data_IF_670980157963
#
_entry.id   IF_670980157963
#
_cell.length_a   1.000
_cell.length_b   1.000
_cell.length_c   1.000
_cell.angle_alpha   90.00
_cell.angle_beta   90.00
_cell.angle_gamma   90.00
#
_symmetry.space_group_name_H-M   'P 1'
#
loop_
_entity.id
_entity.type
_entity.pdbx_description
1 polymer ?
#
# COMPACT_ATOMS: atom_id res chain seq x y z
N UNK A 1 2.56 7.71 11.04
CA UNK A 1 3.45 6.86 10.82
C UNK A 1 5.08 6.94 11.16
N UNK A 2 5.70 6.34 11.63
CA UNK A 2 7.23 6.53 12.13
C UNK A 2 8.05 6.84 11.09
N UNK A 3 9.02 7.73 11.89
CA UNK A 3 9.87 9.12 10.94
C UNK A 3 10.29 8.28 9.87
N UNK A 4 9.60 8.56 8.57
CA UNK A 4 10.13 7.75 7.30
C UNK A 4 10.77 8.85 6.66
N UNK A 5 11.50 9.21 6.39
CA UNK A 5 12.83 9.91 5.49
C UNK A 5 12.87 9.48 4.22
N UNK A 6 12.06 9.85 3.19
CA UNK A 6 12.09 9.82 1.88
C UNK A 6 13.10 10.87 1.09
N UNK A 7 13.42 10.42 0.00
CA UNK A 7 13.68 11.47 -1.73
C UNK A 7 12.35 11.86 -1.90
N UNK A 8 12.46 13.13 -2.62
CA UNK A 8 11.35 13.75 -2.90
C UNK A 8 10.77 12.38 -4.25
N UNK A 9 11.54 11.92 -5.11
CA UNK A 9 11.76 10.91 -5.85
C UNK A 9 11.39 9.71 -5.42
N UNK A 10 11.93 9.35 -4.43
CA UNK A 10 11.24 8.18 -3.73
C UNK A 10 9.72 8.21 -2.75
N UNK A 11 9.34 9.37 -2.45
CA UNK A 11 8.12 9.81 -1.69
C UNK A 11 7.06 9.91 -3.20
N UNK A 12 7.39 10.13 -4.87
CA UNK A 12 6.81 10.30 -5.67
C UNK A 12 6.48 8.83 -6.02
N UNK A 13 7.44 7.93 -6.29
CA UNK A 13 7.31 6.92 -6.38
C UNK A 13 6.48 5.74 -5.75
N UNK A 14 6.61 6.29 -4.39
CA UNK A 14 5.96 5.33 -3.14
C UNK A 14 4.52 5.85 -3.19
N UNK A 15 3.80 6.99 -3.67
CA UNK A 15 2.37 7.53 -4.01
C UNK A 15 2.06 6.80 -4.85
N UNK A 16 2.60 6.81 -5.89
CA UNK A 16 2.68 6.17 -7.19
C UNK A 16 2.24 4.66 -6.87
N UNK A 17 3.02 3.91 -6.75
CA UNK A 17 2.59 2.93 -6.14
C UNK A 17 1.52 2.55 -5.36
N UNK A 18 1.15 3.40 -4.62
CA UNK A 18 0.15 3.38 -3.53
C UNK A 18 -1.35 3.58 -4.68
N UNK A 19 -1.41 4.47 -5.56
CA UNK A 19 -2.03 4.57 -6.87
C UNK A 19 -2.37 3.52 -7.66
N UNK A 20 -0.99 2.93 -8.15
CA UNK A 20 -1.36 1.46 -9.23
C UNK A 20 -2.06 0.48 -8.35
N UNK A 21 -1.58 -0.04 -7.00
CA UNK A 21 -2.21 -0.69 -5.75
C UNK A 21 -3.78 -0.54 -6.15
N UNK A 22 -4.34 0.89 -6.04
CA UNK A 22 -5.84 1.16 -5.88
C UNK A 22 -6.37 1.75 -7.53
N UNK A 23 -5.59 1.26 -8.43
CA UNK A 23 -5.81 0.48 -9.79
C UNK A 23 -6.05 -0.46 -10.43
N UNK A 24 -5.62 -1.57 -9.47
CA UNK A 24 -6.06 -2.71 -10.35
C UNK A 24 -6.74 -3.58 -10.28
N UNK A 25 -8.20 -2.94 -10.18
CA UNK A 25 -9.85 -2.94 -10.65
C UNK A 25 -10.26 -2.32 -11.50
N UNK A 26 -9.48 -1.34 -12.01
CA UNK A 26 -9.21 -0.63 -13.31
C UNK A 26 -10.11 0.66 -12.77
N UNK A 27 -10.77 1.55 -11.77
CA UNK A 27 -11.95 2.48 -11.03
C UNK A 27 -10.94 2.58 -9.82
N UNK A 28 -10.44 4.00 -9.57
CA UNK A 28 -10.21 4.57 -7.99
C UNK A 28 -11.57 5.03 -7.15
N UNK A 29 -11.74 4.49 -6.11
CA UNK A 29 -13.10 5.17 -5.68
C UNK A 29 -12.53 6.64 -4.59
N UNK A 30 -13.72 7.28 -4.35
CA UNK A 30 -13.17 8.64 -4.07
C UNK A 30 -12.72 8.04 -2.30
N UNK A 31 -13.20 7.48 -1.46
CA UNK A 31 -12.78 6.84 -0.43
C UNK A 31 -11.26 6.96 -0.17
N UNK A 32 -10.83 5.96 -1.42
CA UNK A 32 -9.16 5.93 -1.60
C UNK A 32 -8.63 7.22 -2.16
N UNK A 33 -9.49 7.62 -2.91
CA UNK A 33 -8.32 8.93 -3.09
C UNK A 33 -8.29 9.99 -2.04
N UNK A 34 -9.43 9.98 -1.03
CA UNK A 34 -9.20 10.79 0.14
C UNK A 34 -8.54 9.97 1.39
N UNK A 35 -8.05 9.07 0.92
CA UNK A 35 -7.19 8.05 1.90
C UNK A 35 -5.46 8.27 1.52
N UNK A 36 -5.32 8.25 0.28
CA UNK A 36 -4.34 8.77 -0.60
C UNK A 36 -3.85 9.81 -0.39
N UNK A 37 -4.52 10.97 -0.60
CA UNK A 37 -4.59 12.17 -0.28
C UNK A 37 -3.93 12.65 1.48
N UNK A 38 -4.32 11.76 2.02
CA UNK A 38 -4.01 11.55 3.93
C UNK A 38 -2.78 11.26 3.88
N UNK A 39 -2.45 10.22 3.24
CA UNK A 39 -0.95 9.75 3.37
C UNK A 39 -0.06 10.23 2.59
N UNK A 40 -0.50 10.75 1.93
CA UNK A 40 0.57 11.89 0.91
C UNK A 40 0.77 13.20 2.02
N UNK A 41 0.08 14.08 2.72
CA UNK A 41 -0.16 14.66 3.56
C UNK A 41 1.13 14.15 4.73
N UNK A 42 0.30 12.73 5.10
CA UNK A 42 1.44 12.07 6.43
C UNK A 42 2.86 12.12 6.10
N UNK A 43 3.25 12.29 4.84
CA UNK A 43 4.67 12.01 4.34
C UNK A 43 5.35 13.41 5.09
N UNK A 44 6.62 13.31 5.51
CA UNK A 44 7.44 14.57 6.31
C UNK A 44 8.17 15.25 5.15
N UNK A 45 8.46 14.59 3.54
CA UNK A 45 9.24 15.53 2.81
C UNK A 45 8.21 15.57 1.68
N UNK A 46 6.28 16.25 1.58
CA UNK A 46 5.54 16.05 0.45
C UNK A 46 5.91 17.80 0.13
N UNK A 47 6.09 18.66 1.03
CA UNK A 47 6.14 20.08 0.87
C UNK A 47 5.85 20.64 -0.42
N UNK A 48 6.78 19.36 -1.80
CA UNK A 48 7.28 19.95 -3.00
C UNK A 48 6.68 18.77 -3.96
N UNK A 49 5.78 18.22 -3.60
CA UNK A 49 5.02 16.46 -4.54
C UNK A 49 3.84 17.76 -4.56
N UNK A 50 3.95 17.79 -6.50
CA UNK A 50 2.39 18.38 -7.06
C UNK A 50 1.58 16.92 -6.93
N UNK A 51 0.75 16.74 -5.93
CA UNK A 51 -0.29 15.89 -6.19
C UNK A 51 -1.10 15.69 -7.18
N UNK A 52 -1.34 16.31 -8.30
CA UNK A 52 -2.42 16.38 -9.51
C UNK A 52 -1.47 15.97 -10.42
N UNK A 53 0.12 16.10 -10.44
CA UNK A 53 1.46 15.66 -11.35
C UNK A 53 1.49 14.05 -10.89
N UNK A 54 1.32 13.73 -9.84
CA UNK A 54 1.32 12.37 -9.20
C UNK A 54 -0.05 11.69 -9.54
N UNK A 55 -1.01 11.85 -9.90
CA UNK A 55 -2.28 11.77 -10.03
C UNK A 55 -2.57 11.23 -11.39
N UNK A 56 -1.51 11.64 -12.22
CA UNK A 56 -2.06 11.89 -13.53
C UNK A 56 -0.51 11.09 -14.21
N UNK A 57 0.24 10.65 -13.24
CA UNK A 57 1.77 9.86 -13.75
C UNK A 57 1.19 8.45 -14.23
N UNK A 58 2.26 8.00 -15.19
CA UNK A 58 2.40 6.78 -15.31
C UNK A 58 2.24 5.59 -13.94
N UNK A 59 1.85 4.53 -14.64
CA UNK A 59 1.70 3.48 -13.10
C UNK A 59 3.07 3.13 -12.95
N UNK A 60 3.12 2.79 -11.52
CA UNK A 60 4.82 2.22 -11.33
C UNK A 60 4.79 1.02 -10.62
N UNK A 61 5.72 -0.17 -11.63
CA UNK A 61 5.88 -1.69 -11.23
C UNK A 61 6.20 -1.88 -10.18
N UNK A 62 6.15 -2.56 -8.72
CA UNK A 62 6.93 -3.05 -7.69
C UNK A 62 8.70 -3.50 -8.13
N UNK A 63 8.81 -3.57 -9.37
CA UNK A 63 10.50 -3.27 -9.35
C UNK A 63 10.89 -1.56 -9.71
N UNK A 64 10.11 -0.96 -10.36
CA UNK A 64 10.65 0.82 -10.23
C UNK A 64 10.82 1.26 -8.94
N UNK A 65 9.60 0.90 -7.94
CA UNK A 65 9.96 1.20 -6.39
C UNK A 65 11.32 0.36 -5.37
N UNK A 66 11.57 -0.44 -5.93
CA UNK A 66 12.71 -1.03 -5.51
C UNK A 66 13.61 -0.10 -6.10
N UNK A 67 13.75 -0.77 -6.80
CA UNK A 67 14.91 -0.10 -8.02
C UNK A 67 15.17 2.02 -7.13
N UNK A 68 13.94 2.33 -6.97
CA UNK A 68 14.18 3.84 -6.18
C UNK A 68 14.80 3.64 -5.07
N UNK A 69 14.21 2.67 -4.46
CA UNK A 69 14.83 2.42 -2.56
C UNK A 69 15.80 1.97 -2.65
N UNK A 70 16.42 1.24 -3.35
CA UNK A 70 17.95 0.71 -3.56
C UNK A 70 19.14 1.97 -4.41
N UNK A 71 18.08 2.86 -5.06
CA UNK A 71 19.05 3.37 -6.22
C UNK A 71 19.38 5.00 -5.66
N UNK A 72 18.57 5.58 -4.74
CA UNK A 72 18.61 7.15 -4.26
C UNK A 72 19.04 6.52 -2.96
N UNK A 73 20.90 7.07 -2.84
CA UNK A 73 22.27 6.82 -2.19
C UNK A 73 21.57 7.68 -1.11
N UNK A 74 21.73 6.72 0.41
CA UNK A 74 21.30 7.21 1.49
C UNK A 74 21.24 8.38 2.22
N UNK A 75 21.30 9.96 1.60
CA UNK A 75 21.29 11.37 2.26
C UNK A 75 20.41 12.34 0.90
N UNK A 76 19.34 12.35 1.72
CA UNK A 76 17.95 13.19 1.32
C UNK A 76 18.62 15.06 2.01
N UNK A 77 19.38 16.00 1.43
CA UNK A 77 19.28 17.09 2.28
C UNK A 77 20.09 17.04 3.66
N UNK A 78 21.42 16.01 3.78
CA UNK A 78 22.01 15.63 4.39
C UNK A 78 21.66 14.76 5.65
N UNK A 79 20.09 14.53 5.32
CA UNK A 79 19.55 13.83 6.06
C UNK A 79 19.44 11.82 5.60
N UNK A 80 20.53 10.98 6.87
CA UNK A 80 19.84 9.47 6.28
C UNK A 80 18.60 9.13 5.75
N UNK A 81 18.43 8.88 4.53
CA UNK A 81 17.16 7.98 4.11
C UNK A 81 16.43 6.92 5.15
N UNK A 82 15.19 6.62 4.97
CA UNK A 82 14.69 5.57 5.96
C UNK A 82 15.47 4.33 5.18
N UNK A 83 15.74 3.25 5.96
CA UNK A 83 16.18 1.55 5.20
C UNK A 83 15.31 0.99 4.12
N UNK A 84 15.56 0.69 3.73
CA UNK A 84 14.39 -0.23 3.00
C UNK A 84 13.00 -1.36 3.28
N UNK A 85 13.20 -1.90 4.82
CA UNK A 85 12.37 -2.76 5.09
C UNK A 85 11.53 -1.36 5.36
N UNK A 86 12.12 -0.30 6.51
CA UNK A 86 10.96 0.78 7.16
C UNK A 86 10.39 1.21 5.92
N UNK A 87 11.01 1.13 4.86
CA UNK A 87 10.14 1.64 4.21
C UNK A 87 9.09 1.35 3.25
N UNK A 88 9.27 -0.56 2.90
CA UNK A 88 8.85 -1.70 2.99
C UNK A 88 7.34 -1.93 3.77
N UNK A 89 7.35 -1.82 4.96
CA UNK A 89 6.70 -1.61 6.43
C UNK A 89 5.73 -0.36 6.35
N UNK A 90 6.38 0.58 6.01
CA UNK A 90 5.34 1.75 5.93
C UNK A 90 4.29 1.81 4.40
N UNK A 91 4.71 1.22 3.27
CA UNK A 91 3.81 1.07 2.27
C UNK A 91 3.36 -0.09 2.60
N UNK A 92 3.43 -1.11 3.24
CA UNK A 92 2.38 -2.24 3.68
C UNK A 92 1.52 -1.21 4.29
N UNK A 93 1.83 -1.09 5.19
CA UNK A 93 0.73 -0.32 6.46
C UNK A 93 -0.44 1.38 5.64
N UNK A 94 0.45 1.55 4.80
CA UNK A 94 -0.31 2.79 3.82
C UNK A 94 -1.18 1.99 3.04
N UNK A 95 -0.92 1.43 2.23
CA UNK A 95 -2.18 0.66 1.24
C UNK A 95 -3.01 0.13 2.03
N UNK A 96 -2.74 -0.87 3.01
CA UNK A 96 -3.50 -1.73 3.89
C UNK A 96 -4.67 -0.21 4.10
N UNK A 97 -4.28 0.63 4.78
CA UNK A 97 -4.89 2.10 4.89
C UNK A 97 -5.95 2.06 4.04
N UNK A 98 -5.09 2.94 2.89
CA UNK A 98 -6.20 3.23 1.66
C UNK A 98 -7.10 1.97 1.18
N UNK A 99 -6.88 1.09 1.18
CA UNK A 99 -8.00 -0.26 0.42
C UNK A 99 -8.74 -0.33 1.61
N UNK A 100 -8.58 -0.48 3.07
CA UNK A 100 -10.01 -0.51 3.95
C UNK A 100 -10.58 0.57 4.09
N UNK A 101 -10.37 2.15 3.31
CA UNK A 101 -11.55 2.89 3.41
C UNK A 101 -12.60 2.73 2.73
N UNK A 102 -12.16 2.04 1.47
CA UNK A 102 -13.20 1.77 0.81
C UNK A 102 -14.23 1.09 1.03
N UNK A 103 -13.95 0.16 2.45
CA UNK A 103 -14.50 -1.12 2.59
C UNK A 103 -15.34 -2.64 1.65
N UNK A 104 -13.89 -2.37 0.99
CA UNK A 104 -13.40 -3.94 0.06
C UNK A 104 -12.85 -4.40 -0.45
N UNK A 105 -12.08 -5.62 0.15
CA UNK A 105 -10.97 -5.94 0.55
C UNK A 105 -10.51 -6.82 -1.01
N UNK A 106 -10.39 -6.66 -1.94
CA UNK A 106 -10.45 -7.06 -3.10
C UNK A 106 -9.01 -8.25 -3.39
N UNK A 107 -8.69 -9.60 -3.45
CA UNK A 107 -7.99 -10.43 -3.54
C UNK A 107 -7.10 -9.72 -4.53
N UNK A 108 -7.26 -9.31 -5.57
CA UNK A 108 -6.29 -8.86 -6.32
C UNK A 108 -5.27 -7.67 -5.99
N UNK A 109 -6.04 -6.36 -5.13
CA UNK A 109 -5.05 -5.49 -4.08
C UNK A 109 -4.65 -5.53 -3.59
N UNK A 110 -4.89 -6.82 -2.80
CA UNK A 110 -3.82 -7.46 -1.53
C UNK A 110 -2.96 -8.18 -2.34
N UNK A 111 -2.98 -9.31 -3.50
CA UNK A 111 -1.90 -9.59 -4.25
C UNK A 111 -1.15 -8.51 -5.18
N UNK A 112 -1.32 -7.66 -5.26
CA UNK A 112 -0.96 -6.33 -5.44
C UNK A 112 0.53 -5.44 -4.79
N UNK A 113 -0.48 -5.34 -3.59
CA UNK A 113 0.10 -5.26 -1.95
C UNK A 113 1.82 -6.17 -2.08
N UNK A 114 1.04 -7.70 -2.47
CA UNK A 114 1.90 -8.21 -1.58
C UNK A 114 3.25 -8.29 -2.71
N UNK A 115 3.02 -8.33 -4.03
CA UNK A 115 4.52 -8.28 -4.82
C UNK A 115 4.92 -6.62 -4.82
N UNK A 116 4.14 -5.77 -4.64
CA UNK A 116 5.32 -4.47 -3.76
C UNK A 116 6.11 -5.34 -2.80
N UNK A 117 5.45 -5.46 -1.65
CA UNK A 117 5.90 -6.19 -0.43
C UNK A 117 7.39 -6.40 -0.60
N UNK A 118 7.13 -7.89 -1.65
CA UNK A 118 8.13 -8.54 -1.94
C UNK A 118 9.40 -8.01 -2.51
N UNK A 119 9.34 -7.14 -3.49
CA UNK A 119 10.08 -6.31 -4.37
C UNK A 119 11.07 -5.37 -3.26
N UNK A 120 9.97 -4.89 -2.48
CA UNK A 120 10.96 -3.96 -1.04
C UNK A 120 11.70 -5.30 -0.29
N UNK A 121 11.70 -5.99 -0.40
CA UNK A 121 12.03 -7.00 0.58
C UNK A 121 11.75 -6.49 2.12
N UNK A 122 10.57 -6.97 2.17
CA UNK A 122 9.59 -6.26 3.20
C UNK A 122 10.26 -7.48 4.25
N UNK A 123 9.86 -7.26 5.47
CA UNK A 123 10.27 -8.56 6.57
C UNK A 123 8.77 -9.57 6.67
N UNK A 124 8.96 -10.84 6.91
CA UNK A 124 8.04 -11.54 6.85
C UNK A 124 6.76 -11.37 8.13
N UNK A 125 7.14 -10.86 9.26
CA UNK A 125 6.05 -10.26 9.96
C UNK A 125 5.50 -8.88 9.52
N UNK A 126 5.35 -8.48 8.56
CA UNK A 126 4.73 -7.10 7.68
C UNK A 126 3.91 -8.10 6.44
N UNK A 127 4.64 -9.51 5.79
CA UNK A 127 4.05 -9.67 5.22
C UNK A 127 3.14 -10.88 5.48
N UNK A 128 3.07 -11.31 7.08
CA UNK A 128 1.78 -12.52 7.67
C UNK A 128 0.84 -11.48 7.77
N UNK A 129 0.93 -10.18 7.81
CA UNK A 129 0.16 -9.16 7.80
C UNK A 129 -0.95 -9.11 6.73
N UNK A 130 -0.38 -9.26 5.31
CA UNK A 130 -1.35 -8.94 4.01
C UNK A 130 -2.04 -10.67 4.34
N UNK A 131 -1.17 -11.93 4.13
CA UNK A 131 -1.44 -12.88 3.94
C UNK A 131 -2.47 -13.36 5.07
N UNK A 132 -2.39 -13.08 6.18
CA UNK A 132 -3.78 -13.09 7.21
C UNK A 132 -4.96 -12.10 6.85
N UNK A 133 -4.91 -11.07 6.22
CA UNK A 133 -6.11 -11.12 4.94
C UNK A 133 -6.40 -11.14 4.04
N UNK A 134 -5.81 -11.66 3.24
CA UNK A 134 -5.99 -12.88 2.02
C UNK A 134 -6.92 -14.00 2.16
N UNK A 135 -6.50 -14.38 3.43
CA UNK A 135 -7.20 -15.74 3.82
C UNK A 135 -8.59 -15.59 5.04
N UNK A 136 -8.59 -14.04 5.22
CA UNK A 136 -9.74 -13.93 5.44
C UNK A 136 -10.99 -13.33 4.45
N UNK A 137 -10.12 -12.91 3.44
CA UNK A 137 -11.11 -12.50 2.24
C UNK A 137 -11.80 -13.56 1.39
N UNK A 138 -10.66 -14.78 1.34
CA UNK A 138 -11.22 -16.03 0.79
C UNK A 138 -11.80 -16.64 1.79
N UNK A 139 -11.79 -16.63 2.66
CA UNK A 139 -12.47 -17.33 3.82
C UNK A 139 -14.33 -17.03 3.86
N UNK A 140 -15.48 -16.28 2.89
CA UNK A 140 -16.38 -16.60 2.95
C UNK A 140 -17.05 -17.76 2.75
N UNK A 141 -17.62 -18.80 3.82
CA UNK A 141 -18.70 -19.47 3.40
C UNK A 141 -18.88 -20.49 5.03
N UNK A 142 -18.75 -20.21 5.83
CA UNK A 142 -19.46 -21.24 6.74
C UNK A 142 -20.91 -20.63 7.63
N UNK A 143 -22.20 -20.42 6.96
CA UNK A 143 -22.75 -19.98 7.19
C UNK A 143 -23.53 -21.58 7.64
N UNK A 144 -23.73 -21.93 8.68
CA UNK A 144 -24.73 -22.94 9.05
C UNK A 144 -26.14 -22.69 8.56
N UNK A 145 -26.34 -23.40 7.14
CA UNK A 145 -27.68 -22.68 6.80
C UNK A 145 -28.61 -23.22 7.83
N UNK A 146 -30.06 -22.45 7.66
CA UNK A 146 -30.96 -22.35 8.16
C UNK A 146 -32.00 -24.05 8.42
N UNK A 147 -31.26 -25.55 8.53
CA UNK A 147 -32.13 -26.37 8.63
C UNK A 147 -32.05 -27.11 9.92
N UNK A 148 -32.65 -27.73 10.86
CA UNK A 148 -34.07 -27.78 10.49
C UNK A 148 -34.97 -27.82 11.89
N UNK A 149 -36.03 -27.32 12.27
CA UNK A 149 -37.25 -27.48 13.33
C UNK A 149 -37.23 -29.07 13.01
N UNK A 150 -37.07 -29.58 14.28
CA UNK A 150 -37.90 -31.07 14.20
C UNK A 150 -38.32 -31.03 15.73
N UNK A 151 -39.80 -30.70 15.35
CA UNK A 151 -40.38 -30.47 16.75
C UNK A 151 -40.81 -32.29 17.25
N UNK A 152 -40.81 -32.73 18.30
CA UNK A 152 -41.32 -33.75 19.12
C UNK A 152 -41.98 -32.80 20.73
#
# INVERSE_FOLDING_TARGET
MPDLLLSERLAERFVRALLAVCRVDGEVTSDELVALRAEIQALPSTGSLDEEAVLQAEEVTPQDLAAAARGDGLVYRGVAQSPMPAVAEAFVAAALRVVTAASSLDPLVLAQIRAFAVALDCPAPALERVDGLFEASDGELDVPGPGAVDGE
#
